data_IF_221633213177
#
_entry.id   IF_221633213177
#
_cell.length_a   1.000
_cell.length_b   1.000
_cell.length_c   1.000
_cell.angle_alpha   90.00
_cell.angle_beta   90.00
_cell.angle_gamma   90.00
#
_symmetry.space_group_name_H-M   'P 1'
#
loop_
_entity.id
_entity.type
_entity.pdbx_description
1 polymer ?
#
# COMPACT_ATOMS: atom_id res chain seq x y z
N UNK A 1 -14.25 59.27 43.11
CA UNK A 1 -14.37 58.75 41.99
C UNK A 1 -15.06 57.85 42.42
N UNK A 2 -16.38 57.71 42.70
CA UNK A 2 -17.16 56.63 43.66
C UNK A 2 -17.70 55.21 43.12
N UNK A 3 -17.79 53.89 43.35
CA UNK A 3 -17.89 53.00 43.56
C UNK A 3 -19.19 52.69 43.16
N UNK A 4 -19.47 52.05 42.29
CA UNK A 4 -21.08 51.31 42.58
C UNK A 4 -21.46 49.90 42.55
N UNK A 5 -21.63 49.39 43.43
CA UNK A 5 -22.21 47.74 43.73
C UNK A 5 -23.65 48.11 43.99
N UNK A 6 -24.13 47.43 43.18
CA UNK A 6 -25.79 46.65 43.31
C UNK A 6 -25.91 45.11 42.94
N UNK A 7 -26.23 44.45 43.60
CA UNK A 7 -26.46 42.66 43.19
C UNK A 7 -27.86 42.59 43.47
N UNK A 8 -28.45 41.50 42.35
CA UNK A 8 -29.67 40.72 42.73
C UNK A 8 -29.78 39.69 41.05
N UNK A 9 -29.84 38.59 41.88
CA UNK A 9 -30.42 37.71 42.85
C UNK A 9 -31.70 37.67 41.85
N UNK A 10 -31.86 36.03 40.91
CA UNK A 10 -33.43 35.76 40.98
C UNK A 10 -32.67 34.10 40.49
N UNK A 11 -33.13 33.15 41.03
CA UNK A 11 -33.15 31.89 41.14
C UNK A 11 -35.28 31.25 40.32
N UNK A 12 -34.53 30.56 39.07
CA UNK A 12 -35.68 30.00 38.34
C UNK A 12 -35.28 29.08 37.26
N UNK A 13 -35.76 27.77 36.91
CA UNK A 13 -36.19 26.78 37.21
C UNK A 13 -35.95 25.49 36.31
N UNK A 14 -35.53 24.41 37.29
CA UNK A 14 -35.53 22.92 36.99
C UNK A 14 -37.16 22.52 35.65
N UNK A 15 -36.84 22.15 34.13
CA UNK A 15 -37.60 21.16 33.53
C UNK A 15 -37.09 20.07 33.40
N UNK A 16 -37.53 19.36 34.01
CA UNK A 16 -37.43 17.64 33.37
C UNK A 16 -38.48 17.41 32.71
N UNK A 17 -37.60 17.06 31.26
CA UNK A 17 -38.17 16.64 30.13
C UNK A 17 -38.01 15.26 30.18
N UNK A 18 -39.32 13.86 31.07
CA UNK A 18 -39.19 13.10 30.62
C UNK A 18 -40.18 12.80 29.24
N UNK A 19 -38.80 11.91 27.96
CA UNK A 19 -39.90 11.71 27.31
C UNK A 19 -39.42 10.25 26.77
N UNK A 20 -40.48 9.21 27.01
CA UNK A 20 -40.72 8.09 26.76
C UNK A 20 -41.37 7.77 25.63
N UNK A 21 -40.56 7.55 24.59
CA UNK A 21 -41.16 6.85 23.44
C UNK A 21 -40.16 5.75 22.65
N UNK A 22 -41.04 4.43 22.17
CA UNK A 22 -40.71 3.72 20.92
C UNK A 22 -39.59 3.02 21.22
N UNK A 23 -39.53 1.31 21.79
CA UNK A 23 -39.28 0.40 20.96
C UNK A 23 -38.61 0.47 19.47
N UNK A 24 -37.80 0.39 19.21
CA UNK A 24 -37.18 -0.27 17.82
C UNK A 24 -36.18 -1.43 18.39
N UNK A 25 -35.82 -3.10 18.10
CA UNK A 25 -35.47 -4.29 18.17
C UNK A 25 -34.61 -3.72 17.04
N UNK A 26 -33.33 -3.46 17.34
CA UNK A 26 -32.18 -3.32 17.14
C UNK A 26 -31.85 -4.61 16.51
N UNK A 27 -32.03 -5.66 15.82
CA UNK A 27 -31.82 -6.50 15.14
C UNK A 27 -30.06 -6.91 15.72
N UNK A 28 -29.30 -7.20 16.58
CA UNK A 28 -27.84 -7.60 16.78
C UNK A 28 -27.99 -8.97 15.43
N UNK A 29 -27.30 -8.42 14.28
CA UNK A 29 -26.65 -8.99 13.16
C UNK A 29 -25.35 -9.04 13.23
N UNK A 30 -24.62 -10.07 13.94
CA UNK A 30 -23.71 -10.14 14.09
C UNK A 30 -22.27 -9.61 12.43
N UNK A 31 -21.74 -8.51 13.02
CA UNK A 31 -20.83 -8.42 12.45
C UNK A 31 -18.97 -8.68 12.70
N UNK A 32 -19.18 -9.95 13.10
CA UNK A 32 -17.75 -10.76 13.84
C UNK A 32 -17.45 -11.45 13.23
N UNK A 33 -18.39 -11.79 11.79
CA UNK A 33 -17.80 -12.80 10.96
C UNK A 33 -17.17 -12.44 9.75
N UNK A 34 -17.57 -11.26 9.38
CA UNK A 34 -17.10 -10.36 8.25
C UNK A 34 -15.82 -10.03 8.40
N UNK A 35 -15.68 -9.41 9.39
CA UNK A 35 -14.35 -8.55 9.85
C UNK A 35 -13.00 -9.88 10.04
N UNK A 36 -13.51 -10.95 10.83
CA UNK A 36 -12.64 -12.07 10.59
C UNK A 36 -11.90 -12.56 9.78
N UNK A 37 -12.91 -12.87 8.46
CA UNK A 37 -12.57 -13.28 7.15
C UNK A 37 -11.51 -12.55 6.48
N UNK A 38 -12.05 -10.67 6.64
CA UNK A 38 -11.34 -10.15 5.60
C UNK A 38 -10.14 -9.62 6.19
N UNK A 39 -9.79 -9.99 7.66
CA UNK A 39 -8.08 -10.16 8.51
C UNK A 39 -7.99 -11.22 7.81
N UNK A 40 -8.29 -12.64 7.94
CA UNK A 40 -7.66 -13.81 7.61
C UNK A 40 -7.24 -14.07 6.38
N UNK A 41 -8.12 -13.16 5.27
CA UNK A 41 -7.42 -12.99 3.87
C UNK A 41 -6.33 -12.12 3.81
N UNK A 42 -6.64 -10.34 4.39
CA UNK A 42 -5.40 -9.95 4.01
C UNK A 42 -4.30 -10.50 4.63
N UNK A 43 -3.74 -11.31 5.93
CA UNK A 43 -2.58 -11.81 6.47
C UNK A 43 -2.11 -12.91 5.50
N UNK A 44 -2.96 -13.46 4.66
CA UNK A 44 -2.82 -14.52 3.67
C UNK A 44 -1.82 -13.75 2.63
N UNK A 45 -2.32 -12.48 1.74
CA UNK A 45 -1.93 -11.53 0.71
C UNK A 45 -0.45 -11.20 1.29
N UNK A 46 -0.39 -10.89 3.06
CA UNK A 46 0.62 -10.57 3.21
C UNK A 46 1.59 -11.44 3.35
N UNK A 47 1.02 -12.61 3.89
CA UNK A 47 2.55 -13.70 4.12
C UNK A 47 2.90 -14.12 2.66
N UNK A 48 2.33 -13.91 1.76
CA UNK A 48 2.90 -14.27 0.62
C UNK A 48 3.82 -13.31 -0.20
N UNK A 49 3.45 -12.32 0.16
CA UNK A 49 4.05 -10.83 -0.39
C UNK A 49 5.32 -11.35 0.10
N UNK A 50 5.76 -10.84 1.43
CA UNK A 50 6.83 -11.27 2.26
C UNK A 50 7.36 -12.04 1.96
N UNK A 51 6.71 -13.64 1.22
CA UNK A 51 7.55 -14.87 0.95
C UNK A 51 7.95 -14.92 -0.06
N UNK A 52 7.58 -14.41 -1.56
CA UNK A 52 7.83 -14.00 -2.23
C UNK A 52 8.86 -12.67 -2.91
N UNK A 53 9.10 -11.87 -1.86
CA UNK A 53 9.98 -10.96 -2.16
C UNK A 53 11.26 -11.22 -1.75
N UNK A 54 11.10 -11.99 -0.49
CA UNK A 54 12.59 -12.73 0.38
C UNK A 54 13.19 -13.87 -0.91
N UNK A 55 11.68 -14.77 -1.57
CA UNK A 55 12.46 -15.65 -2.59
C UNK A 55 13.28 -14.62 -3.68
N UNK A 56 12.76 -13.59 -4.18
CA UNK A 56 13.39 -13.36 -5.17
C UNK A 56 14.88 -12.33 -4.75
N UNK A 57 15.29 -11.97 -3.55
CA UNK A 57 16.44 -11.42 -3.35
C UNK A 57 17.19 -12.48 -2.64
N UNK A 58 16.53 -13.84 -2.30
CA UNK A 58 18.11 -14.81 -2.40
C UNK A 58 18.05 -15.66 -3.60
N UNK A 59 17.76 -15.05 -4.59
CA UNK A 59 17.58 -15.95 -5.84
C UNK A 59 19.02 -16.15 -6.43
N UNK A 60 19.96 -16.83 -6.38
CA UNK A 60 21.23 -16.93 -6.80
C UNK A 60 21.64 -16.83 -8.04
N UNK A 61 21.00 -17.03 -8.98
CA UNK A 61 20.91 -17.00 -10.50
C UNK A 61 19.94 -16.04 -11.44
N UNK A 62 20.74 -14.53 -11.23
CA UNK A 62 20.43 -13.33 -11.48
C UNK A 62 19.54 -13.66 -12.68
N UNK A 63 19.65 -14.30 -13.78
CA UNK A 63 19.20 -14.57 -15.10
C UNK A 63 17.79 -15.17 -14.89
N UNK A 64 17.38 -15.51 -13.72
CA UNK A 64 15.77 -15.98 -13.59
C UNK A 64 14.85 -14.67 -13.09
N UNK A 65 15.83 -13.30 -12.41
CA UNK A 65 14.93 -12.73 -11.71
C UNK A 65 14.08 -12.18 -12.63
N UNK A 66 14.12 -11.71 -13.79
CA UNK A 66 13.02 -11.36 -14.78
C UNK A 66 11.72 -12.36 -14.90
N UNK A 67 11.70 -13.49 -14.61
CA UNK A 67 10.99 -15.04 -14.83
C UNK A 67 10.22 -14.61 -13.08
N UNK A 68 10.80 -14.32 -12.52
CA UNK A 68 10.41 -14.21 -10.75
C UNK A 68 9.77 -13.69 -11.06
N UNK A 69 10.12 -11.76 -11.25
CA UNK A 69 9.03 -10.87 -11.47
C UNK A 69 8.06 -10.60 -12.07
N UNK A 70 7.99 -11.37 -13.55
CA UNK A 70 7.08 -11.33 -13.94
C UNK A 70 6.03 -12.44 -13.31
N UNK A 71 6.16 -13.90 -12.97
CA UNK A 71 5.43 -14.48 -12.18
C UNK A 71 4.66 -13.79 -10.70
N UNK A 72 5.47 -12.74 -9.96
CA UNK A 72 5.16 -12.01 -8.86
C UNK A 72 3.83 -10.76 -9.18
N UNK A 73 4.00 -10.64 -10.28
CA UNK A 73 3.67 -9.08 -10.73
C UNK A 73 1.90 -9.62 -12.00
N UNK A 74 1.22 -9.10 -11.61
CA UNK A 74 0.41 -8.99 -12.72
C UNK A 74 1.29 -8.12 -14.01
N UNK A 75 0.60 -8.91 -15.06
CA UNK A 75 1.01 -8.80 -16.69
C UNK A 75 0.83 -7.14 -17.14
N UNK A 76 0.17 -6.03 -16.38
CA UNK A 76 0.45 -4.91 -16.63
C UNK A 76 1.50 -4.13 -15.85
N UNK A 77 1.84 -4.74 -14.51
CA UNK A 77 2.54 -3.84 -13.73
C UNK A 77 3.95 -4.38 -14.11
N UNK A 78 3.99 -5.58 -14.61
CA UNK A 78 5.73 -5.88 -15.27
C UNK A 78 6.05 -5.45 -16.76
N UNK A 79 4.87 -4.96 -17.12
CA UNK A 79 5.02 -4.08 -18.81
C UNK A 79 5.65 -2.64 -17.99
N UNK A 80 4.78 -2.43 -17.12
CA UNK A 80 5.41 -0.86 -16.47
C UNK A 80 6.49 -1.01 -16.00
N UNK A 81 6.79 -1.55 -15.11
CA UNK A 81 8.15 -1.56 -14.60
C UNK A 81 9.23 -2.09 -15.36
N UNK A 82 9.61 -2.68 -16.44
CA UNK A 82 9.90 -2.56 -17.34
C UNK A 82 10.67 -1.71 -18.55
N UNK A 83 9.38 -0.64 -19.25
CA UNK A 83 9.09 0.50 -19.56
C UNK A 83 10.08 1.59 -18.34
N UNK A 84 9.82 1.34 -17.08
CA UNK A 84 10.18 2.69 -16.32
C UNK A 84 11.89 2.04 -16.09
N UNK A 85 12.06 0.96 -15.77
CA UNK A 85 14.06 0.90 -15.89
C UNK A 85 14.28 0.75 -16.88
N UNK A 86 14.22 1.07 -17.95
CA UNK A 86 14.63 1.19 -19.62
C UNK A 86 14.62 2.61 -20.14
N UNK A 87 13.62 3.31 -19.15
CA UNK A 87 13.94 4.91 -19.87
C UNK A 87 15.05 5.25 -20.27
N UNK A 88 15.44 5.97 -21.45
CA UNK A 88 16.37 6.81 -21.73
C UNK A 88 17.76 6.28 -21.99
N UNK A 89 17.54 4.54 -22.14
CA UNK A 89 18.63 3.89 -22.20
C UNK A 89 19.33 3.61 -24.00
N UNK A 90 18.58 3.79 -24.48
CA UNK A 90 18.77 4.42 -25.99
C UNK A 90 18.71 2.84 -26.60
N UNK A 91 18.04 1.36 -25.82
CA UNK A 91 17.96 0.64 -26.64
C UNK A 91 16.97 -0.05 -27.20
N UNK A 92 16.88 -0.85 -28.01
CA UNK A 92 15.77 -1.27 -28.70
C UNK A 92 14.35 -1.26 -27.75
N UNK A 93 13.48 -0.75 -27.81
CA UNK A 93 11.92 -0.75 -27.50
C UNK A 93 12.08 0.14 -25.83
N UNK A 94 13.68 0.62 -25.44
CA UNK A 94 13.53 1.87 -24.82
C UNK A 94 12.68 3.10 -24.87
N UNK A 95 11.43 3.69 -23.84
CA UNK A 95 11.06 4.26 -24.25
C UNK A 95 11.67 5.87 -23.78
N UNK A 96 11.35 7.11 -24.02
CA UNK A 96 12.28 8.99 -23.86
C UNK A 96 10.93 8.94 -22.39
N UNK A 97 11.15 9.68 -21.20
CA UNK A 97 10.66 10.04 -20.11
C UNK A 97 8.95 10.28 -20.67
N UNK A 98 9.15 11.17 -21.92
CA UNK A 98 7.51 11.88 -21.78
C UNK A 98 6.79 10.57 -22.66
N UNK A 99 7.43 9.41 -23.26
CA UNK A 99 6.64 8.87 -24.31
C UNK A 99 6.23 7.63 -23.28
N UNK A 100 7.02 7.39 -22.08
CA UNK A 100 6.48 6.34 -20.76
C UNK A 100 5.59 7.20 -20.06
N UNK A 101 5.75 8.48 -19.88
CA UNK A 101 4.74 9.47 -18.92
C UNK A 101 3.18 9.42 -20.02
N UNK A 102 3.05 9.73 -20.87
CA UNK A 102 1.94 9.00 -22.18
C UNK A 102 1.46 8.18 -21.82
N UNK A 103 2.31 6.88 -21.66
CA UNK A 103 1.84 5.41 -22.39
C UNK A 103 1.26 5.08 -20.88
N UNK A 104 1.82 5.76 -20.05
CA UNK A 104 1.21 5.17 -18.64
C UNK A 104 0.23 5.68 -17.63
N UNK A 105 0.26 7.17 -17.93
CA UNK A 105 -0.15 8.35 -16.76
C UNK A 105 -1.68 7.62 -16.37
N UNK A 106 -2.77 7.14 -17.41
CA UNK A 106 -4.20 6.82 -17.23
C UNK A 106 -4.55 5.45 -16.28
N UNK A 107 -3.10 5.04 -16.16
CA UNK A 107 -3.42 3.52 -15.45
C UNK A 107 -2.47 3.82 -13.82
N UNK A 108 -1.07 4.09 -13.68
CA UNK A 108 -0.24 4.48 -12.75
C UNK A 108 0.51 6.14 -12.44
N UNK A 109 0.97 6.05 -11.02
CA UNK A 109 1.43 7.48 -10.95
C UNK A 109 2.76 7.50 -11.69
N UNK A 110 2.74 7.80 -12.79
CA UNK A 110 4.03 8.05 -13.67
C UNK A 110 5.10 8.99 -12.71
N UNK A 111 5.00 9.55 -11.78
CA UNK A 111 5.74 10.27 -10.85
C UNK A 111 6.67 9.33 -9.93
N UNK A 112 6.05 8.34 -9.37
CA UNK A 112 6.53 7.39 -8.49
C UNK A 112 6.78 6.00 -9.18
N UNK A 113 6.88 6.01 -10.42
CA UNK A 113 7.48 4.85 -11.48
C UNK A 113 8.76 4.68 -11.05
N UNK A 114 10.02 4.86 -10.35
CA UNK A 114 11.17 4.77 -10.16
C UNK A 114 12.08 4.32 -11.31
N UNK A 115 12.04 5.58 -12.49
CA UNK A 115 12.37 5.39 -13.27
C UNK A 115 14.41 5.17 -13.01
N UNK A 116 14.86 4.35 -14.08
CA UNK A 116 15.91 4.06 -13.80
C UNK A 116 16.46 3.24 -12.76
N UNK A 117 15.62 2.64 -11.98
CA UNK A 117 15.16 1.98 -10.73
C UNK A 117 15.41 0.65 -11.27
N UNK A 118 15.71 -0.59 -10.20
CA UNK A 118 15.25 -1.75 -10.09
C UNK A 118 14.02 -2.09 -9.79
N UNK A 119 13.36 -3.26 -9.56
CA UNK A 119 12.57 -3.86 -8.95
C UNK A 119 12.58 -3.79 -7.06
N UNK A 120 11.60 -3.27 -6.38
CA UNK A 120 11.48 -3.19 -5.47
C UNK A 120 12.32 -2.41 -4.15
N UNK A 121 13.86 -2.17 -5.25
CA UNK A 121 14.24 -1.63 -4.42
C UNK A 121 15.79 -0.88 -5.52
N UNK A 122 15.99 0.70 -4.75
CA UNK A 122 16.45 1.62 -5.88
C UNK A 122 17.76 1.09 -6.88
N UNK A 123 18.55 0.34 -5.38
CA UNK A 123 19.86 -0.24 -5.69
C UNK A 123 20.45 -1.15 -7.09
N UNK A 124 21.32 -1.64 -8.15
CA UNK A 124 21.35 -2.12 -8.49
C UNK A 124 22.19 -4.04 -7.95
N UNK A 125 22.75 -3.62 -6.70
CA UNK A 125 23.42 -4.52 -6.32
C UNK A 125 22.72 -4.35 -4.76
N UNK A 126 22.77 -5.74 -3.89
CA UNK A 126 22.31 -6.40 -2.50
C UNK A 126 22.86 -7.29 -2.09
N UNK A 127 22.84 -7.49 -1.18
CA UNK A 127 23.63 -8.41 -0.27
C UNK A 127 22.40 -9.07 0.50
N UNK A 128 21.82 -8.63 1.48
CA UNK A 128 20.93 -9.24 2.12
C UNK A 128 18.95 -8.32 2.32
N UNK A 129 18.93 -8.79 1.77
CA UNK A 129 17.23 -7.78 1.70
C UNK A 129 16.56 -8.61 2.71
N UNK A 130 15.65 -7.39 3.67
CA UNK A 130 14.93 -8.12 4.82
C UNK A 130 13.72 -7.27 5.18
N UNK A 131 12.71 -7.54 5.50
CA UNK A 131 11.46 -6.40 5.49
C UNK A 131 11.94 -5.98 6.88
N UNK A 132 11.92 -4.79 6.78
CA UNK A 132 11.99 -3.95 8.48
C UNK A 132 10.40 -3.98 9.18
N UNK A 133 9.26 -3.74 7.86
CA UNK A 133 7.67 -2.89 8.11
C UNK A 133 7.30 -3.99 6.67
N UNK A 134 5.79 -4.34 7.00
CA UNK A 134 4.58 -4.80 6.05
C UNK A 134 3.94 -4.58 6.65
N UNK A 135 2.99 -3.85 6.58
CA UNK A 135 1.78 -3.51 7.47
C UNK A 135 0.68 -3.33 6.45
N UNK A 136 -0.17 -3.80 6.46
CA UNK A 136 -1.62 -3.18 5.74
C UNK A 136 -2.36 -1.98 6.14
N UNK A 137 -2.21 -0.84 5.11
CA UNK A 137 -2.57 0.16 5.18
C UNK A 137 -4.65 -0.01 5.29
N UNK A 138 -4.73 -0.27 4.05
CA UNK A 138 -6.46 -0.82 3.62
C UNK A 138 -6.30 -1.38 2.71
N UNK A 139 -7.91 -1.84 2.71
CA UNK A 139 -8.41 -3.03 2.02
C UNK A 139 -9.28 -2.26 0.98
N UNK A 140 -9.17 -2.14 -0.49
CA UNK A 140 -9.63 -1.60 -1.43
C UNK A 140 -10.63 -2.62 -2.56
N UNK A 141 -11.51 -2.77 -3.11
CA UNK A 141 -12.32 -3.00 -4.13
C UNK A 141 -11.13 -3.93 -5.13
N UNK A 142 -9.52 -3.39 -5.01
CA UNK A 142 -8.78 -4.04 -6.20
C UNK A 142 -7.83 -5.18 -5.10
N UNK A 143 -7.60 -4.64 -4.24
CA UNK A 143 -7.10 -5.82 -3.52
C UNK A 143 -6.62 -4.80 -2.08
N UNK A 144 -5.21 -5.14 -1.64
CA UNK A 144 -4.81 -5.01 -0.59
C UNK A 144 -3.25 -4.13 -0.77
N UNK A 145 -3.59 -2.79 0.11
CA UNK A 145 -2.57 -1.95 -0.05
C UNK A 145 -1.57 -2.12 1.75
N UNK A 146 -0.43 -2.61 0.94
CA UNK A 146 0.73 -2.45 2.19
C UNK A 146 1.71 -1.61 2.25
N UNK A 147 2.16 -1.45 3.61
CA UNK A 147 2.89 0.31 3.86
C UNK A 147 4.69 -1.06 4.15
N UNK A 148 5.66 -0.90 2.96
CA UNK A 148 6.54 -1.64 3.00
C UNK A 148 7.89 -1.01 3.43
N UNK A 149 8.54 -1.66 4.51
CA UNK A 149 10.14 -1.18 4.18
C UNK A 149 11.16 -2.18 4.27
N UNK A 150 11.37 -2.17 3.13
CA UNK A 150 12.77 -3.46 2.79
C UNK A 150 14.47 -2.72 3.32
N UNK A 151 15.07 -3.36 3.70
CA UNK A 151 16.77 -2.98 4.49
C UNK A 151 17.55 -3.66 3.54
N UNK A 152 18.51 -3.20 3.51
CA UNK A 152 20.22 -3.76 3.27
C UNK A 152 20.84 -3.23 3.97
N UNK A 153 21.15 -4.06 5.25
CA UNK A 153 21.80 -3.59 6.62
C UNK A 153 23.30 -4.04 6.07
N UNK A 154 24.18 -4.31 5.67
CA UNK A 154 24.86 -4.25 4.61
C UNK A 154 25.14 -3.11 3.56
N UNK A 155 24.50 -2.39 2.86
CA UNK A 155 24.77 -1.13 2.44
C UNK A 155 23.82 -0.32 2.98
N UNK A 156 23.54 -0.55 4.54
CA UNK A 156 22.91 0.60 5.33
C UNK A 156 21.36 1.29 4.40
N UNK A 157 20.91 0.73 4.00
CA UNK A 157 19.79 1.09 2.98
C UNK A 157 18.58 1.30 3.65
N UNK A 158 17.70 1.44 2.91
CA UNK A 158 16.37 1.78 3.42
C UNK A 158 15.59 1.61 1.96
N UNK A 159 14.14 0.90 2.15
CA UNK A 159 13.53 1.02 0.45
C UNK A 159 11.84 1.44 1.10
N UNK A 160 11.58 2.30 1.16
CA UNK A 160 9.96 2.62 1.93
C UNK A 160 9.29 2.26 0.66
N UNK A 161 8.26 1.70 0.54
CA UNK A 161 7.29 1.77 -0.71
C UNK A 161 5.83 1.21 0.36
N UNK A 162 4.70 1.35 -0.73
CA UNK A 162 3.61 1.04 -0.96
C UNK A 162 3.05 0.28 -1.77
N UNK A 163 2.90 -1.29 -1.40
CA UNK A 163 2.55 -2.02 -2.40
C UNK A 163 1.59 -2.69 -2.37
N UNK A 164 0.62 -2.37 -4.15
CA UNK A 164 -0.83 -3.35 -3.95
C UNK A 164 -0.80 -4.39 -4.46
N UNK A 165 -1.48 -5.22 -3.59
CA UNK A 165 -1.61 -7.05 -3.68
C UNK A 165 -2.76 -7.48 -4.51
N UNK A 166 -3.07 -7.60 -5.19
CA UNK A 166 -4.39 -8.52 -5.98
C UNK A 166 -4.29 -10.15 -5.87
N UNK A 167 -6.38 -10.18 -5.74
CA UNK A 167 -6.07 -11.56 -5.84
C UNK A 167 -6.73 -11.98 -7.72
N UNK A 168 -5.87 -12.74 -8.12
CA UNK A 168 -6.07 -12.79 -9.23
C UNK A 168 -5.90 -14.30 -9.75
N UNK A 169 -7.46 -14.96 -10.39
CA UNK A 169 -7.28 -16.21 -10.65
C UNK A 169 -6.92 -17.19 -9.44
N UNK A 170 -5.75 -17.71 -9.90
CA UNK A 170 -4.47 -18.84 -8.82
C UNK A 170 -4.47 -18.39 -7.90
N UNK A 171 -4.14 -17.18 -7.76
CA UNK A 171 -3.28 -16.57 -6.29
C UNK A 171 -3.17 -14.76 -6.33
N UNK A 172 -2.40 -14.22 -5.37
CA UNK A 172 -1.88 -13.26 -5.76
C UNK A 172 -1.11 -12.60 -6.43
N UNK A 173 -0.92 -10.95 -6.81
CA UNK A 173 0.17 -10.42 -7.64
C UNK A 173 0.24 -9.10 -7.37
N UNK A 174 1.49 -8.90 -7.30
CA UNK A 174 1.72 -7.30 -6.97
C UNK A 174 1.32 -6.53 -7.86
N UNK A 175 0.47 -5.79 -8.03
CA UNK A 175 -0.51 -5.01 -9.24
C UNK A 175 0.39 -3.64 -9.05
N UNK A 176 0.64 -2.86 -8.49
CA UNK A 176 1.45 -1.44 -8.17
C UNK A 176 2.47 -1.68 -7.07
N UNK A 177 3.72 -0.96 -6.93
CA UNK A 177 4.73 -0.26 -6.05
C UNK A 177 4.78 1.03 -6.50
N UNK A 178 4.83 1.33 -5.46
CA UNK A 178 4.62 3.11 -5.48
C UNK A 178 5.88 3.38 -4.36
N UNK A 179 7.12 3.82 -4.86
CA UNK A 179 8.24 4.23 -4.58
C UNK A 179 8.26 5.39 -3.85
N UNK A 180 8.65 5.86 -2.86
CA UNK A 180 9.13 7.17 -2.03
C UNK A 180 10.44 7.16 -2.22
N UNK A 181 11.01 7.49 -4.03
CA UNK A 181 12.38 7.13 -4.68
C UNK A 181 12.50 9.00 -4.30
#
# INVERSE_FOLDING_TARGET
MVRKTVAAGVLFLIFACTEQEKRNAKSEVTDTETTTQNDDIASEAREWLMKNITNYFATEELGSLDSFMQKMTTAEYYEYKNDATNVDLEIDGSLTETQFHEKWKNKFDTSKAGIGTGFLISGQDWDKIEFEKCDLISTTEKGFLFDVILKDETFQSKYPSKILVVHLGDGYKIADVIGEH
#
